data_IF_611014221996
#
_entry.id   IF_611014221996
#
_cell.length_a   1.000
_cell.length_b   1.000
_cell.length_c   1.000
_cell.angle_alpha   90.00
_cell.angle_beta   90.00
_cell.angle_gamma   90.00
#
_symmetry.space_group_name_H-M   'P 1'
#
loop_
_entity.id
_entity.type
_entity.pdbx_description
1 polymer ?
#
# COMPACT_ATOMS: atom_id res chain seq x y z
N UNK A 1 37.67 -8.52 -29.74
CA UNK A 1 36.48 -7.75 -28.32
C UNK A 1 34.89 -8.98 -28.33
N UNK A 2 34.90 -9.60 -26.63
CA UNK A 2 33.77 -9.95 -27.10
C UNK A 2 32.57 -9.41 -26.20
N UNK A 3 31.18 -9.62 -26.51
CA UNK A 3 30.30 -9.13 -25.77
C UNK A 3 30.12 -9.13 -24.67
N UNK A 4 29.81 -8.46 -23.76
CA UNK A 4 29.50 -8.75 -22.20
C UNK A 4 27.99 -9.33 -22.06
N UNK A 5 27.93 -10.52 -22.51
CA UNK A 5 26.18 -10.58 -21.93
C UNK A 5 26.16 -10.44 -20.49
N UNK A 6 25.42 -9.47 -20.53
CA UNK A 6 24.53 -9.53 -19.00
C UNK A 6 23.61 -10.81 -19.00
N UNK A 7 23.95 -11.34 -17.93
CA UNK A 7 22.92 -12.42 -17.31
C UNK A 7 21.93 -11.74 -16.55
N UNK A 8 20.52 -12.03 -17.18
CA UNK A 8 18.99 -11.51 -16.30
C UNK A 8 19.33 -12.15 -15.11
N UNK A 9 19.60 -10.35 -14.09
CA UNK A 9 19.54 -11.43 -13.00
C UNK A 9 18.15 -11.72 -11.90
N UNK A 10 17.84 -12.93 -11.28
CA UNK A 10 17.29 -13.75 -10.48
C UNK A 10 16.07 -13.01 -10.49
N UNK A 11 15.02 -13.32 -11.33
CA UNK A 11 13.32 -12.85 -10.67
C UNK A 11 12.99 -14.07 -9.45
N UNK A 12 13.30 -13.49 -8.18
CA UNK A 12 13.38 -14.05 -6.80
C UNK A 12 11.68 -13.31 -6.58
N UNK A 13 10.82 -14.76 -6.75
CA UNK A 13 9.38 -14.66 -6.47
C UNK A 13 8.66 -13.36 -5.41
N UNK A 14 8.62 -12.02 -6.42
CA UNK A 14 8.18 -10.99 -5.79
C UNK A 14 7.07 -11.39 -4.92
N UNK A 15 6.41 -12.49 -5.10
CA UNK A 15 4.52 -12.40 -4.80
C UNK A 15 4.21 -12.54 -2.55
N UNK A 16 5.17 -12.34 -2.34
CA UNK A 16 5.03 -11.86 -0.55
C UNK A 16 5.90 -11.58 0.04
N UNK A 17 6.90 -10.93 -0.11
CA UNK A 17 8.05 -10.00 0.33
C UNK A 17 7.31 -8.84 1.05
N UNK A 18 7.58 -8.40 2.01
CA UNK A 18 7.07 -6.97 2.37
C UNK A 18 5.40 -7.00 2.73
N UNK A 19 5.00 -7.75 2.11
CA UNK A 19 3.59 -7.90 2.80
C UNK A 19 2.98 -7.78 4.42
N UNK A 20 2.47 -7.19 4.79
CA UNK A 20 1.60 -7.02 6.19
C UNK A 20 0.50 -6.88 6.44
N UNK A 21 -0.27 -6.92 7.45
CA UNK A 21 -2.28 -6.85 7.61
C UNK A 21 -1.91 -5.94 8.66
N UNK A 22 -2.49 -4.62 8.77
CA UNK A 22 -3.34 -3.99 9.41
C UNK A 22 -3.92 -3.62 9.92
N UNK A 23 -5.05 -3.94 11.56
CA UNK A 23 -5.99 -4.18 11.36
C UNK A 23 -6.76 -2.92 12.06
N UNK A 24 -7.67 -2.88 11.50
CA UNK A 24 -8.47 -1.51 11.77
C UNK A 24 -9.85 -1.64 12.45
N UNK A 25 -10.04 -1.08 13.39
CA UNK A 25 -10.70 -0.78 14.18
C UNK A 25 -11.92 0.75 13.60
N UNK A 26 -13.15 -0.19 13.77
CA UNK A 26 -14.96 0.28 13.05
C UNK A 26 -15.17 0.32 14.10
N UNK A 27 -16.56 1.38 14.08
CA UNK A 27 -17.65 0.71 14.85
C UNK A 27 -18.46 -1.09 14.89
N UNK A 28 -18.44 -1.53 14.24
CA UNK A 28 -19.05 -2.62 13.39
C UNK A 28 -18.37 -4.24 13.77
N UNK A 29 -16.60 -3.22 13.90
CA UNK A 29 -15.87 -4.82 14.58
C UNK A 29 -14.17 -4.05 14.16
N UNK A 30 -13.34 -5.37 14.06
CA UNK A 30 -12.18 -5.04 13.60
C UNK A 30 -12.19 -5.82 12.45
N UNK A 31 -11.35 -5.72 11.58
CA UNK A 31 -10.87 -5.74 10.20
C UNK A 31 -9.23 -5.99 9.77
N UNK A 32 -8.95 -6.37 8.92
CA UNK A 32 -7.62 -6.34 8.52
C UNK A 32 -7.26 -5.71 6.69
N UNK A 33 -6.31 -4.77 6.81
CA UNK A 33 -6.33 -4.46 5.52
C UNK A 33 -4.76 -4.91 5.34
N UNK A 34 -4.74 -5.14 3.79
CA UNK A 34 -3.44 -5.42 3.47
C UNK A 34 -2.59 -4.47 2.59
N UNK A 35 -1.52 -4.40 3.12
CA UNK A 35 -0.67 -3.69 2.41
C UNK A 35 0.61 -3.99 2.36
N UNK A 36 1.62 -4.06 1.06
CA UNK A 36 3.17 -4.08 1.02
C UNK A 36 4.14 -3.07 0.89
N UNK A 37 5.42 -3.20 1.64
CA UNK A 37 5.99 -2.56 1.46
C UNK A 37 7.32 -2.81 0.35
N UNK A 38 7.16 -1.79 -0.68
CA UNK A 38 9.20 -2.11 -1.22
C UNK A 38 10.17 -1.02 -1.24
N UNK A 39 11.24 -1.40 -1.46
CA UNK A 39 12.15 -0.67 -0.62
C UNK A 39 12.33 -0.54 1.13
N UNK A 40 13.89 0.22 1.26
CA UNK A 40 13.83 0.35 2.39
C UNK A 40 14.71 1.47 2.92
N UNK A 41 13.88 2.38 3.58
CA UNK A 41 14.03 4.05 3.76
C UNK A 41 13.41 4.10 4.87
N UNK A 42 14.04 5.09 5.76
CA UNK A 42 13.64 5.42 7.07
C UNK A 42 13.12 7.33 7.31
N UNK A 43 13.34 7.53 5.64
CA UNK A 43 13.32 9.09 5.90
C UNK A 43 12.56 9.45 5.28
N UNK A 44 11.93 8.90 3.92
CA UNK A 44 11.43 8.81 2.56
C UNK A 44 10.10 7.68 2.33
N UNK A 45 9.23 7.67 3.21
CA UNK A 45 8.11 6.78 3.24
C UNK A 45 6.78 6.93 2.38
N UNK A 46 6.39 6.25 1.68
CA UNK A 46 5.32 6.95 0.88
C UNK A 46 4.30 5.75 0.43
N UNK A 47 3.05 6.36 1.18
CA UNK A 47 1.76 5.90 1.16
C UNK A 47 0.96 5.97 -0.07
N UNK A 48 0.49 4.70 -1.03
CA UNK A 48 0.39 5.21 -2.55
C UNK A 48 -1.63 4.73 -2.18
N UNK A 49 -2.40 5.41 -2.21
CA UNK A 49 -3.59 6.01 -1.76
C UNK A 49 -4.26 5.38 -3.25
N UNK A 50 -5.33 4.49 -3.69
CA UNK A 50 -5.74 4.40 -4.75
C UNK A 50 -7.32 4.52 -4.64
N UNK A 51 -8.00 5.31 -5.19
CA UNK A 51 -9.13 5.38 -6.13
C UNK A 51 -10.10 3.78 -6.00
N UNK A 52 -11.07 4.38 -6.28
CA UNK A 52 -12.12 2.96 -6.09
C UNK A 52 -13.62 3.59 -7.47
N UNK A 53 -14.30 2.59 -7.11
CA UNK A 53 -14.85 1.34 -5.83
C UNK A 53 -13.54 0.47 -6.93
N UNK A 54 -13.34 0.26 -5.71
CA UNK A 54 -12.35 -1.36 -5.96
C UNK A 54 -11.02 -1.38 -7.08
N UNK A 55 -10.76 -0.65 -7.24
CA UNK A 55 -9.51 -0.47 -7.95
C UNK A 55 -8.27 -1.18 -7.06
N UNK A 56 -7.38 -1.54 -7.66
CA UNK A 56 -6.14 -1.99 -6.92
C UNK A 56 -4.39 -0.97 -6.73
N UNK A 57 -3.80 -1.72 -6.10
CA UNK A 57 -3.10 -0.83 -5.96
C UNK A 57 -1.49 -0.83 -7.09
N UNK A 58 -1.31 -1.72 -8.15
CA UNK A 58 -0.85 -2.49 -8.97
C UNK A 58 -0.45 -1.30 -10.34
N UNK A 59 -1.39 -0.08 -10.70
CA UNK A 59 -1.00 0.40 -11.59
C UNK A 59 -0.25 1.70 -11.16
N UNK A 60 0.45 1.47 -9.71
CA UNK A 60 1.33 1.84 -8.89
C UNK A 60 2.81 1.84 -9.47
N UNK A 61 2.36 0.22 -9.84
CA UNK A 61 3.99 -0.28 -9.97
C UNK A 61 4.90 0.27 -11.40
N UNK A 62 4.56 1.26 -11.79
CA UNK A 62 5.46 2.10 -12.96
C UNK A 62 6.19 2.88 -12.15
N UNK A 63 6.00 3.10 -10.62
CA UNK A 63 6.65 4.19 -9.72
C UNK A 63 8.29 3.54 -9.25
N UNK A 64 8.03 2.14 -9.10
CA UNK A 64 8.85 1.65 -8.62
C UNK A 64 10.61 2.15 -9.21
N UNK A 65 10.87 1.68 -10.41
CA UNK A 65 11.92 2.22 -11.35
C UNK A 65 12.81 3.08 -10.90
N UNK A 66 11.66 4.27 -10.34
CA UNK A 66 12.71 5.72 -10.54
C UNK A 66 12.52 6.04 -8.72
N UNK A 67 11.23 5.56 -8.12
CA UNK A 67 10.89 5.77 -6.69
C UNK A 67 11.87 5.30 -5.96
N UNK A 68 11.76 4.01 -6.30
CA UNK A 68 12.65 2.76 -5.67
C UNK A 68 14.24 2.52 -6.00
N UNK A 69 14.03 2.35 -7.20
CA UNK A 69 15.27 1.50 -7.96
C UNK A 69 16.24 2.77 -7.81
N UNK A 70 16.17 4.35 -8.16
CA UNK A 70 16.94 5.59 -8.32
C UNK A 70 17.02 6.34 -7.11
N UNK A 71 15.83 6.82 -6.74
CA UNK A 71 15.93 7.51 -5.59
C UNK A 71 15.84 6.87 -4.67
N UNK A 72 15.94 5.63 -3.86
CA UNK A 72 16.29 4.70 -3.17
C UNK A 72 14.93 5.12 -1.88
N UNK A 73 13.46 5.52 -1.89
CA UNK A 73 12.60 5.88 -1.05
C UNK A 73 11.82 3.92 -0.98
N UNK A 74 10.94 4.45 0.26
CA UNK A 74 10.28 3.18 0.59
C UNK A 74 8.90 3.04 0.37
N UNK A 75 8.16 2.79 -0.84
CA UNK A 75 6.98 2.47 -1.13
C UNK A 75 6.08 1.67 -0.54
N UNK A 76 4.79 1.83 0.53
CA UNK A 76 3.57 1.03 0.54
C UNK A 76 2.27 1.24 -0.49
N UNK A 77 2.23 0.09 -0.64
CA UNK A 77 0.67 -0.54 -1.52
C UNK A 77 -0.09 -0.50 -0.66
N UNK A 78 -1.14 -0.32 -0.72
CA UNK A 78 -2.17 -0.65 0.20
C UNK A 78 -3.45 -1.05 -0.49
N UNK A 79 -4.43 -1.86 0.14
CA UNK A 79 -5.30 -2.31 -0.44
C UNK A 79 -6.38 -1.67 0.53
N UNK A 80 -7.67 -0.63 0.34
CA UNK A 80 -9.10 -0.27 1.44
C UNK A 80 -9.65 -1.38 1.58
N UNK A 81 -10.27 -0.92 3.02
CA UNK A 81 -11.30 -1.96 3.61
C UNK A 81 -12.46 -2.66 2.58
N UNK A 82 -12.97 -3.64 1.99
CA UNK A 82 -13.59 -3.71 1.17
C UNK A 82 -12.82 -3.99 -0.14
N UNK A 83 -11.31 -3.85 -0.89
CA UNK A 83 -10.95 -3.66 -1.72
C UNK A 83 -10.31 -5.59 -1.95
N UNK A 84 -10.26 -5.83 -3.11
CA UNK A 84 -9.29 -7.51 -3.21
C UNK A 84 -8.80 -7.72 -2.68
N UNK A 85 -7.88 -7.88 -1.06
CA UNK A 85 -6.89 -8.51 -0.44
C UNK A 85 -6.99 -8.15 0.79
N UNK A 86 -8.04 -7.01 0.73
CA UNK A 86 -8.07 -6.81 2.33
C UNK A 86 -9.63 -7.67 2.62
N UNK A 87 -9.41 -7.36 3.91
CA UNK A 87 -11.33 -8.05 4.33
C UNK A 87 -12.35 -7.29 3.80
N UNK A 88 -13.57 -8.15 3.14
CA UNK A 88 -14.80 -7.82 2.89
C UNK A 88 -16.02 -7.86 3.50
N UNK A 89 -16.12 -6.26 3.76
CA UNK A 89 -17.39 -6.50 5.29
C UNK A 89 -18.17 -7.04 4.32
N UNK A 90 -19.01 -7.95 4.70
CA UNK A 90 -20.54 -8.49 4.40
C UNK A 90 -21.86 -7.46 4.54
N UNK A 91 -21.35 -6.25 4.90
CA UNK A 91 -22.50 -5.07 5.23
C UNK A 91 -22.39 -3.60 4.24
N UNK A 92 -22.79 -4.92 2.58
CA UNK A 92 -22.93 -3.80 1.50
C UNK A 92 -23.94 -2.92 1.80
N UNK A 93 -25.14 -3.07 2.23
CA UNK A 93 -26.39 -2.25 2.72
C UNK A 93 -25.95 -1.88 3.90
N UNK A 94 -25.14 -1.34 4.98
CA UNK A 94 -24.89 -0.70 6.12
C UNK A 94 -24.22 0.62 5.64
N UNK A 95 -24.43 1.94 5.33
CA UNK A 95 -23.64 2.81 4.89
C UNK A 95 -22.56 3.73 5.93
N UNK A 96 -22.60 2.75 7.15
CA UNK A 96 -21.89 3.49 8.57
C UNK A 96 -20.62 3.16 7.99
N UNK A 97 -19.81 2.09 7.59
CA UNK A 97 -18.56 1.91 6.60
C UNK A 97 -18.24 2.72 5.20
N UNK A 98 -19.43 3.00 4.41
CA UNK A 98 -19.08 3.41 3.18
C UNK A 98 -18.98 5.06 3.50
N UNK A 99 -18.46 6.21 4.15
CA UNK A 99 -18.29 7.74 4.70
C UNK A 99 -17.14 7.67 4.38
N UNK A 100 -16.90 8.83 3.54
CA UNK A 100 -15.20 9.59 3.45
C UNK A 100 -14.79 9.96 4.57
N UNK A 101 -15.63 9.96 6.18
CA UNK A 101 -14.35 10.08 7.06
C UNK A 101 -14.50 9.01 8.07
N UNK A 102 -14.87 7.76 7.71
CA UNK A 102 -14.52 6.20 7.96
C UNK A 102 -12.92 5.83 6.87
N UNK A 103 -12.76 6.43 5.50
CA UNK A 103 -11.68 6.03 5.42
C UNK A 103 -10.54 7.03 5.49
N UNK A 104 -10.76 7.86 6.01
CA UNK A 104 -10.03 9.23 6.44
C UNK A 104 -8.92 8.05 7.63
N UNK A 105 -9.78 7.74 8.80
CA UNK A 105 -9.58 6.89 10.12
C UNK A 105 -8.74 5.86 9.68
N UNK A 106 -9.14 5.03 8.63
CA UNK A 106 -8.76 4.18 7.75
C UNK A 106 -7.42 4.21 7.78
N UNK A 107 -7.07 5.34 6.94
CA UNK A 107 -5.40 6.12 6.36
C UNK A 107 -4.84 6.42 7.18
N UNK A 108 -5.21 7.06 8.87
CA UNK A 108 -4.67 7.32 9.85
C UNK A 108 -3.92 6.03 10.29
N UNK A 109 -4.85 4.95 10.15
CA UNK A 109 -4.62 3.75 10.89
C UNK A 109 -3.46 2.91 10.52
N UNK A 110 -3.71 3.06 9.51
CA UNK A 110 -2.71 2.57 8.09
C UNK A 110 -1.27 3.27 8.30
N UNK A 111 -1.51 4.08 8.28
CA UNK A 111 -0.50 5.25 8.36
C UNK A 111 0.30 5.07 9.90
N UNK A 112 -0.28 4.82 10.90
CA UNK A 112 0.78 4.43 12.63
C UNK A 112 1.23 3.13 12.01
N UNK A 113 0.41 2.31 11.66
CA UNK A 113 0.87 0.86 11.71
C UNK A 113 1.97 0.71 10.83
N UNK A 114 2.20 1.53 10.08
CA UNK A 114 3.15 1.57 9.23
C UNK A 114 4.41 2.42 9.80
N UNK A 115 3.98 2.70 10.50
CA UNK A 115 5.42 3.74 11.16
C UNK A 115 5.65 5.46 10.22
N UNK A 116 4.53 5.30 9.90
CA UNK A 116 4.86 6.80 8.86
C UNK A 116 4.51 7.87 9.83
N UNK A 117 5.37 8.79 9.81
CA UNK A 117 5.08 9.71 11.06
C UNK A 117 5.46 11.35 10.05
N UNK A 118 5.09 12.69 10.53
CA UNK A 118 5.28 13.59 9.99
C UNK A 118 6.71 14.07 9.54
N UNK A 119 7.66 13.62 9.81
CA UNK A 119 9.48 13.46 9.89
C UNK A 119 9.95 12.25 8.44
N UNK A 120 9.14 11.30 8.35
CA UNK A 120 9.08 10.42 6.94
C UNK A 120 8.30 10.84 6.12
N UNK A 121 6.98 11.20 6.52
CA UNK A 121 5.52 10.48 5.28
C UNK A 121 5.03 11.34 4.61
N UNK A 122 4.79 10.29 3.00
CA UNK A 122 4.20 11.72 1.93
C UNK A 122 3.00 10.55 1.72
N UNK A 123 1.85 11.19 1.40
CA UNK A 123 0.97 10.86 0.26
C UNK A 123 1.05 11.00 -0.95
N UNK A 124 0.32 9.80 -1.42
CA UNK A 124 -0.01 10.04 -3.13
C UNK A 124 -1.50 9.25 -3.76
N UNK A 125 -1.87 10.50 -3.80
CA UNK A 125 -3.57 9.90 -3.83
C UNK A 125 -3.93 10.05 -5.66
N UNK A 126 -4.67 8.74 -6.29
CA UNK A 126 -5.08 9.39 -7.43
C UNK A 126 -6.29 8.59 -7.85
N UNK A 127 -7.38 8.89 -8.80
CA UNK A 127 -8.49 7.94 -9.23
C UNK A 127 -8.47 7.87 -10.37
#
# INVERSE_FOLDING_TARGET
MSPIIREPQSSTSRGSAGVQFIPITTPVGTFKVWTRKVGDNAHVKILLLHGGPAFTTEYFESFEPYLVDDKGYELYYYHQLGSYLSDQPGTEHDDTLWTPHRFVEEVEQVRKGLGINSENGYFVGNS
#
